data_IF_877433406679
#
_entry.id   IF_877433406679
#
_cell.length_a   1.000
_cell.length_b   1.000
_cell.length_c   1.000
_cell.angle_alpha   90.00
_cell.angle_beta   90.00
_cell.angle_gamma   90.00
#
_symmetry.space_group_name_H-M   'P 1'
#
loop_
_entity.id
_entity.type
_entity.pdbx_description
1 polymer ?
2 water ?
#
# COMPACT_ATOMS: atom_id res chain seq x y z
N UNK A 9 13.79 -5.52 -14.98
CA UNK A 9 13.46 -4.36 -14.08
C UNK A 9 13.57 -4.77 -12.62
N UNK A 10 14.19 -3.91 -11.82
CA UNK A 10 14.41 -4.16 -10.39
C UNK A 10 14.57 -2.85 -9.63
N UNK A 11 14.51 -2.87 -8.30
CA UNK A 11 14.80 -1.64 -7.57
C UNK A 11 15.94 -1.83 -6.58
N UNK A 12 16.33 -0.74 -5.96
CA UNK A 12 17.41 -0.74 -5.00
C UNK A 12 16.89 -0.82 -3.54
N UNK A 13 17.53 -1.65 -2.67
CA UNK A 13 17.16 -1.83 -1.26
C UNK A 13 17.39 -0.57 -0.48
N UNK A 14 16.41 -0.16 0.34
CA UNK A 14 16.59 1.06 1.13
C UNK A 14 17.82 0.92 2.03
N UNK A 15 18.51 2.03 2.30
CA UNK A 15 19.69 1.94 3.14
C UNK A 15 19.44 1.30 4.47
N UNK A 16 18.47 1.87 5.19
CA UNK A 16 18.13 1.41 6.53
C UNK A 16 17.53 0.03 6.67
N UNK A 17 16.46 -0.29 5.98
CA UNK A 17 15.95 -1.62 6.17
C UNK A 17 16.46 -2.57 5.17
N UNK A 18 17.23 -2.07 4.23
CA UNK A 18 17.73 -2.98 3.23
C UNK A 18 16.56 -3.71 2.59
N UNK A 19 15.51 -2.95 2.39
CA UNK A 19 14.30 -3.49 1.82
C UNK A 19 13.91 -2.87 0.48
N UNK A 20 13.64 -3.69 -0.52
CA UNK A 20 13.18 -3.15 -1.78
C UNK A 20 11.74 -2.68 -1.62
N UNK A 21 10.92 -3.46 -0.89
CA UNK A 21 9.52 -3.10 -0.63
C UNK A 21 9.47 -1.71 -0.11
N UNK A 22 10.40 -1.40 0.78
CA UNK A 22 10.50 -0.08 1.38
C UNK A 22 10.85 0.94 0.30
N UNK A 23 11.61 0.52 -0.71
CA UNK A 23 11.98 1.48 -1.73
C UNK A 23 10.75 1.74 -2.55
N UNK A 24 10.14 0.67 -3.03
CA UNK A 24 8.87 0.80 -3.75
C UNK A 24 7.89 1.72 -2.99
N UNK A 25 7.93 1.71 -1.67
CA UNK A 25 7.03 2.55 -0.92
C UNK A 25 7.53 3.95 -0.82
N UNK A 26 8.85 4.15 -0.70
CA UNK A 26 9.29 5.53 -0.64
C UNK A 26 8.95 6.16 -1.97
N UNK A 27 8.73 5.33 -2.98
CA UNK A 27 8.40 5.83 -4.31
C UNK A 27 7.03 6.47 -4.37
N UNK A 28 6.00 5.71 -3.98
CA UNK A 28 4.63 6.21 -3.93
C UNK A 28 4.50 7.34 -2.94
N UNK A 29 5.37 7.39 -1.99
CA UNK A 29 5.19 8.47 -1.07
C UNK A 29 5.78 9.73 -1.64
N UNK A 30 6.62 9.56 -2.66
CA UNK A 30 7.33 10.70 -3.21
C UNK A 30 6.57 11.76 -3.96
N UNK A 31 6.84 13.00 -3.56
CA UNK A 31 6.18 14.18 -4.11
C UNK A 31 7.19 15.28 -4.45
N UNK A 32 7.12 15.79 -5.69
CA UNK A 32 7.99 16.88 -6.14
C UNK A 32 9.49 16.50 -6.16
N UNK A 33 9.81 15.22 -6.25
CA UNK A 33 11.21 14.85 -6.25
C UNK A 33 11.96 15.07 -4.93
N UNK A 34 11.24 15.30 -3.83
CA UNK A 34 11.88 15.47 -2.53
C UNK A 34 11.92 14.10 -1.88
N UNK A 35 12.96 13.35 -2.25
CA UNK A 35 13.21 11.98 -1.78
C UNK A 35 13.67 11.94 -0.33
N UNK A 36 14.53 12.87 0.03
CA UNK A 36 15.03 12.94 1.39
C UNK A 36 13.81 13.14 2.27
N UNK A 37 12.88 13.97 1.79
CA UNK A 37 11.69 14.22 2.56
C UNK A 37 10.80 12.97 2.54
N UNK A 38 10.70 12.29 1.42
CA UNK A 38 9.88 11.08 1.35
C UNK A 38 10.55 9.94 2.08
N UNK A 39 11.77 10.15 2.49
CA UNK A 39 12.48 9.09 3.15
C UNK A 39 12.31 9.38 4.59
N UNK A 40 12.50 10.62 4.95
CA UNK A 40 12.36 11.01 6.32
C UNK A 40 10.96 10.58 6.83
N UNK A 41 9.99 10.71 5.96
CA UNK A 41 8.63 10.41 6.29
C UNK A 41 8.44 8.93 6.58
N UNK A 42 8.84 8.10 5.64
CA UNK A 42 8.70 6.68 5.82
C UNK A 42 9.47 6.08 6.98
N UNK A 43 10.54 6.74 7.42
CA UNK A 43 11.41 6.15 8.45
C UNK A 43 10.95 6.66 9.76
N UNK A 44 10.47 7.89 9.73
CA UNK A 44 9.90 8.48 10.92
C UNK A 44 8.57 7.74 11.13
N UNK A 45 7.88 7.37 10.05
CA UNK A 45 6.61 6.64 10.15
C UNK A 45 6.89 5.32 10.82
N UNK A 46 7.92 4.65 10.33
CA UNK A 46 8.35 3.37 10.84
C UNK A 46 8.78 3.38 12.31
N UNK A 47 9.23 4.54 12.80
CA UNK A 47 9.62 4.76 14.19
C UNK A 47 8.33 4.99 14.99
N UNK A 48 7.37 5.75 14.47
CA UNK A 48 6.08 5.96 15.15
C UNK A 48 5.47 4.58 15.36
N UNK A 49 5.50 3.75 14.35
CA UNK A 49 4.99 2.43 14.50
C UNK A 49 5.66 1.62 15.60
N UNK A 50 6.97 1.78 15.74
CA UNK A 50 7.80 1.02 16.70
C UNK A 50 7.43 1.34 18.11
N UNK A 51 7.41 2.63 18.40
CA UNK A 51 7.09 3.08 19.72
C UNK A 51 5.66 2.87 20.08
N UNK A 52 4.79 2.79 19.07
CA UNK A 52 3.36 2.62 19.33
C UNK A 52 2.95 1.19 19.28
N UNK A 53 3.63 0.40 18.49
CA UNK A 53 3.25 -0.98 18.50
C UNK A 53 4.31 -1.77 19.29
N UNK A 54 5.49 -1.17 19.49
CA UNK A 54 6.55 -1.88 20.18
C UNK A 54 6.96 -3.09 19.37
N UNK A 55 6.60 -3.10 18.09
CA UNK A 55 6.95 -4.23 17.21
C UNK A 55 7.91 -3.76 16.14
N UNK A 56 8.54 -4.71 15.47
CA UNK A 56 9.41 -4.37 14.37
C UNK A 56 8.44 -3.84 13.27
N UNK A 57 8.63 -2.58 12.78
CA UNK A 57 7.79 -1.93 11.77
C UNK A 57 7.73 -2.68 10.53
N UNK A 58 8.73 -3.48 10.28
CA UNK A 58 8.67 -4.24 9.07
C UNK A 58 7.63 -5.30 9.22
N UNK A 59 7.40 -5.71 10.46
CA UNK A 59 6.43 -6.75 10.76
C UNK A 59 5.01 -6.22 10.61
N UNK A 60 4.73 -5.06 11.19
CA UNK A 60 3.43 -4.40 11.04
C UNK A 60 3.21 -4.26 9.50
N UNK A 61 4.12 -3.54 8.84
CA UNK A 61 4.11 -3.27 7.39
C UNK A 61 3.77 -4.44 6.49
N UNK A 62 4.38 -5.58 6.68
CA UNK A 62 4.04 -6.70 5.84
C UNK A 62 2.67 -7.18 6.13
N UNK A 63 2.26 -7.02 7.38
CA UNK A 63 0.93 -7.44 7.79
C UNK A 63 -0.02 -6.53 7.03
N UNK A 64 0.19 -5.23 7.13
CA UNK A 64 -0.66 -4.29 6.43
C UNK A 64 -0.72 -4.65 4.97
N UNK A 65 0.43 -4.91 4.40
CA UNK A 65 0.49 -5.24 3.02
C UNK A 65 -0.33 -6.46 2.80
N UNK A 66 -0.15 -7.43 3.66
CA UNK A 66 -0.87 -8.69 3.46
C UNK A 66 -2.40 -8.55 3.45
N UNK A 67 -2.90 -7.50 4.07
CA UNK A 67 -4.32 -7.30 4.22
C UNK A 67 -4.89 -6.40 3.19
N UNK A 68 -4.02 -5.63 2.56
CA UNK A 68 -4.48 -4.70 1.58
C UNK A 68 -4.33 -5.21 0.16
N UNK A 69 -3.52 -6.24 0.00
CA UNK A 69 -3.25 -6.80 -1.32
C UNK A 69 -4.38 -7.60 -1.94
N UNK A 70 -4.94 -7.09 -3.05
CA UNK A 70 -6.02 -7.75 -3.77
C UNK A 70 -5.55 -8.97 -4.42
N UNK A 71 -6.42 -9.95 -4.61
CA UNK A 71 -6.03 -11.13 -5.37
C UNK A 71 -6.87 -11.18 -6.61
N UNK A 72 -7.95 -10.43 -6.59
CA UNK A 72 -8.85 -10.43 -7.69
C UNK A 72 -9.08 -9.02 -8.08
N UNK A 73 -9.19 -8.83 -9.38
CA UNK A 73 -9.39 -7.51 -9.91
C UNK A 73 -10.40 -7.61 -11.03
N UNK A 74 -11.00 -6.50 -11.38
CA UNK A 74 -11.94 -6.52 -12.48
C UNK A 74 -11.46 -5.59 -13.57
N UNK A 75 -11.04 -6.17 -14.68
CA UNK A 75 -10.58 -5.32 -15.75
C UNK A 75 -11.20 -5.55 -17.12
N UNK A 76 -11.16 -4.50 -17.94
CA UNK A 76 -11.65 -4.54 -19.31
C UNK A 76 -10.96 -5.69 -20.04
N UNK A 77 -11.68 -6.34 -20.92
CA UNK A 77 -11.09 -7.43 -21.64
C UNK A 77 -11.87 -7.52 -22.93
N UNK A 78 -11.40 -6.78 -23.92
CA UNK A 78 -12.04 -6.79 -25.21
C UNK A 78 -12.19 -8.23 -25.65
N UNK A 79 -13.42 -8.66 -25.90
CA UNK A 79 -13.69 -10.02 -26.40
C UNK A 79 -14.58 -9.87 -27.62
N UNK A 80 -14.55 -10.84 -28.53
CA UNK A 80 -15.34 -10.63 -29.74
C UNK A 80 -14.89 -9.23 -30.13
N UNK A 81 -15.79 -8.30 -30.42
CA UNK A 81 -15.31 -6.94 -30.72
C UNK A 81 -15.77 -5.97 -29.65
N UNK A 82 -16.16 -6.55 -28.51
CA UNK A 82 -16.66 -5.75 -27.42
C UNK A 82 -15.79 -5.76 -26.18
N UNK A 83 -16.06 -4.80 -25.31
CA UNK A 83 -15.35 -4.69 -24.05
C UNK A 83 -16.20 -5.20 -22.86
N UNK A 84 -15.71 -6.25 -22.22
CA UNK A 84 -16.38 -6.84 -21.08
C UNK A 84 -15.58 -6.68 -19.81
N UNK A 85 -16.04 -5.81 -18.91
CA UNK A 85 -15.40 -5.62 -17.60
C UNK A 85 -15.30 -6.97 -16.89
N UNK A 86 -14.14 -7.58 -16.86
CA UNK A 86 -14.08 -8.88 -16.26
C UNK A 86 -13.15 -9.12 -15.03
N UNK A 87 -13.47 -10.14 -14.21
CA UNK A 87 -12.71 -10.53 -13.01
C UNK A 87 -11.49 -11.39 -13.26
N UNK A 88 -10.33 -10.81 -13.00
CA UNK A 88 -9.06 -11.47 -13.20
C UNK A 88 -8.14 -11.53 -11.96
N UNK A 89 -7.45 -12.65 -11.83
CA UNK A 89 -6.51 -12.85 -10.74
C UNK A 89 -5.41 -11.83 -10.85
N UNK A 90 -5.26 -10.96 -9.85
CA UNK A 90 -4.18 -9.98 -9.89
C UNK A 90 -2.84 -10.73 -9.81
N UNK A 91 -1.77 -10.17 -10.36
CA UNK A 91 -0.47 -10.85 -10.30
C UNK A 91 0.47 -10.35 -9.17
N UNK A 92 1.33 -11.26 -8.66
CA UNK A 92 2.26 -10.94 -7.58
C UNK A 92 2.73 -9.52 -7.58
N UNK A 93 3.43 -9.14 -8.63
CA UNK A 93 3.91 -7.78 -8.65
C UNK A 93 2.82 -6.74 -8.66
N UNK A 94 1.62 -7.07 -9.18
CA UNK A 94 0.53 -6.08 -9.18
C UNK A 94 -0.05 -5.93 -7.76
N UNK A 95 -0.26 -7.06 -7.07
CA UNK A 95 -0.78 -6.99 -5.71
C UNK A 95 0.04 -6.04 -4.84
N UNK A 96 1.36 -6.20 -4.89
CA UNK A 96 2.21 -5.33 -4.08
C UNK A 96 2.07 -3.88 -4.47
N UNK A 97 1.87 -3.62 -5.74
CA UNK A 97 1.80 -2.23 -6.20
C UNK A 97 0.52 -1.57 -5.76
N UNK A 98 -0.56 -2.30 -6.00
CA UNK A 98 -1.88 -1.85 -5.59
C UNK A 98 -1.78 -1.63 -4.05
N UNK A 99 -1.42 -2.69 -3.31
CA UNK A 99 -1.29 -2.55 -1.87
C UNK A 99 -0.60 -1.27 -1.50
N UNK A 100 0.63 -1.09 -1.98
CA UNK A 100 1.42 0.10 -1.64
C UNK A 100 0.75 1.38 -2.08
N UNK A 101 0.09 1.32 -3.23
CA UNK A 101 -0.60 2.50 -3.75
C UNK A 101 -1.75 2.83 -2.82
N UNK A 102 -2.59 1.82 -2.56
CA UNK A 102 -3.73 2.04 -1.65
C UNK A 102 -3.25 2.49 -0.29
N UNK A 103 -2.25 1.82 0.30
CA UNK A 103 -1.76 2.31 1.61
C UNK A 103 -1.37 3.76 1.53
N UNK A 104 -0.61 4.14 0.50
CA UNK A 104 -0.19 5.56 0.41
C UNK A 104 -1.33 6.54 -0.04
N UNK A 105 -2.27 6.08 -0.89
CA UNK A 105 -3.39 6.96 -1.34
C UNK A 105 -4.26 7.50 -0.20
N UNK A 106 -4.76 6.58 0.63
CA UNK A 106 -5.60 6.90 1.78
C UNK A 106 -4.87 7.55 2.90
N UNK A 107 -3.66 7.10 3.10
CA UNK A 107 -2.88 7.74 4.11
C UNK A 107 -2.82 9.22 3.79
N UNK A 108 -2.75 9.55 2.51
CA UNK A 108 -2.65 10.93 2.10
C UNK A 108 -3.87 11.66 2.58
N UNK A 109 -5.02 11.01 2.45
CA UNK A 109 -6.32 11.57 2.80
C UNK A 109 -6.63 11.69 4.29
N UNK A 110 -5.93 10.94 5.11
CA UNK A 110 -6.21 11.01 6.52
C UNK A 110 -6.11 12.38 7.11
N UNK A 111 -6.39 12.44 8.40
CA UNK A 111 -6.42 13.69 9.15
C UNK A 111 -5.33 13.99 10.14
N UNK A 112 -4.41 13.06 10.39
CA UNK A 112 -3.37 13.40 11.36
C UNK A 112 -2.71 14.63 10.74
N UNK A 113 -2.09 15.47 11.55
CA UNK A 113 -1.47 16.70 11.05
C UNK A 113 -0.26 16.42 10.18
N UNK A 114 0.32 15.26 10.40
CA UNK A 114 1.55 14.83 9.77
C UNK A 114 1.40 13.67 8.81
N UNK A 115 2.23 13.63 7.76
CA UNK A 115 2.13 12.52 6.82
C UNK A 115 2.92 11.34 7.35
N UNK A 116 3.88 11.57 8.24
CA UNK A 116 4.54 10.39 8.80
C UNK A 116 3.52 9.75 9.77
N UNK A 117 2.76 10.59 10.49
CA UNK A 117 1.72 10.14 11.43
C UNK A 117 0.58 9.51 10.65
N UNK A 118 0.27 10.12 9.54
CA UNK A 118 -0.78 9.65 8.67
C UNK A 118 -0.45 8.34 7.97
N UNK A 119 0.82 8.18 7.65
CA UNK A 119 1.27 6.97 6.97
C UNK A 119 1.37 5.85 8.00
N UNK A 120 1.90 6.21 9.19
CA UNK A 120 2.06 5.27 10.31
C UNK A 120 0.70 4.65 10.66
N UNK A 121 -0.26 5.52 10.96
CA UNK A 121 -1.61 5.07 11.27
C UNK A 121 -2.26 4.29 10.14
N UNK A 122 -2.22 4.78 8.91
CA UNK A 122 -2.84 3.94 7.89
C UNK A 122 -2.26 2.56 7.86
N UNK A 123 -0.96 2.46 8.15
CA UNK A 123 -0.27 1.16 8.13
C UNK A 123 -0.62 0.31 9.35
N UNK A 124 -0.70 0.96 10.50
CA UNK A 124 -1.09 0.29 11.71
C UNK A 124 -2.55 -0.18 11.52
N UNK A 125 -3.45 0.73 11.18
CA UNK A 125 -4.85 0.30 10.92
C UNK A 125 -4.89 -0.86 9.97
N UNK A 126 -4.31 -0.72 8.79
CA UNK A 126 -4.32 -1.84 7.83
C UNK A 126 -3.70 -3.12 8.37
N UNK A 127 -2.75 -3.00 9.32
CA UNK A 127 -2.10 -4.19 9.93
C UNK A 127 -3.15 -4.87 10.78
N UNK A 128 -4.12 -4.08 11.28
CA UNK A 128 -5.29 -4.56 12.07
C UNK A 128 -6.57 -4.77 11.22
N UNK A 129 -6.39 -4.87 9.91
CA UNK A 129 -7.47 -5.10 8.97
C UNK A 129 -8.65 -4.12 8.99
N UNK A 130 -8.36 -2.83 9.14
CA UNK A 130 -9.36 -1.80 9.14
C UNK A 130 -8.70 -0.57 8.44
N UNK A 131 -9.48 0.48 8.16
CA UNK A 131 -9.01 1.69 7.49
C UNK A 131 -9.42 1.70 6.01
N UNK A 132 -9.25 2.83 5.32
CA UNK A 132 -9.64 2.91 3.90
C UNK A 132 -8.99 1.93 2.91
N UNK A 133 -7.68 1.73 3.00
CA UNK A 133 -7.01 0.83 2.06
C UNK A 133 -7.54 -0.56 2.12
N UNK A 134 -7.81 -1.06 3.32
CA UNK A 134 -8.35 -2.42 3.47
C UNK A 134 -9.75 -2.42 2.86
N UNK A 135 -10.44 -1.30 2.99
CA UNK A 135 -11.76 -1.20 2.42
C UNK A 135 -11.62 -1.33 0.90
N UNK A 136 -10.70 -0.55 0.35
CA UNK A 136 -10.46 -0.63 -1.07
C UNK A 136 -10.24 -2.07 -1.50
N UNK A 137 -9.52 -2.87 -0.72
CA UNK A 137 -9.28 -4.26 -1.14
C UNK A 137 -10.53 -5.05 -1.01
N UNK A 138 -11.47 -4.51 -0.27
CA UNK A 138 -12.70 -5.21 -0.06
C UNK A 138 -13.65 -4.90 -1.21
N UNK A 139 -13.96 -3.62 -1.40
CA UNK A 139 -14.81 -3.26 -2.51
C UNK A 139 -14.29 -3.98 -3.75
N UNK A 140 -13.02 -3.79 -4.01
CA UNK A 140 -12.38 -4.43 -5.14
C UNK A 140 -12.70 -5.92 -5.26
N UNK A 141 -12.66 -6.65 -4.17
CA UNK A 141 -12.92 -8.09 -4.28
C UNK A 141 -14.40 -8.32 -4.41
N UNK A 142 -15.12 -7.26 -4.06
CA UNK A 142 -16.55 -7.22 -4.07
C UNK A 142 -16.94 -7.23 -5.53
N UNK A 143 -16.54 -6.19 -6.25
CA UNK A 143 -16.88 -6.11 -7.65
C UNK A 143 -16.39 -7.36 -8.37
N UNK A 144 -15.16 -7.77 -8.14
CA UNK A 144 -14.69 -8.94 -8.87
C UNK A 144 -15.52 -10.17 -8.61
N UNK A 145 -16.24 -10.14 -7.51
CA UNK A 145 -17.06 -11.29 -7.14
C UNK A 145 -18.35 -11.24 -7.94
N UNK A 146 -18.95 -10.06 -7.86
CA UNK A 146 -20.20 -9.77 -8.53
C UNK A 146 -20.11 -10.07 -10.02
N UNK A 147 -19.06 -9.56 -10.66
CA UNK A 147 -18.91 -9.79 -12.08
C UNK A 147 -18.40 -11.20 -12.29
#
# INVERSE_FOLDING_TARGET
>A
PRRGPVAKRDVLPDPIYNSKLVTRLINKIMIDGKKSKAQKILYTAFDIIRERTGKDPMEVFEQALKNVMPVLEVRARRVGGANYQVPVEVRPDRRVSLGLRWLVQYARLRNEKTMEERLANEIMDAANNTGAAVKKREDTHKMAEANKAFAHYRW
#
